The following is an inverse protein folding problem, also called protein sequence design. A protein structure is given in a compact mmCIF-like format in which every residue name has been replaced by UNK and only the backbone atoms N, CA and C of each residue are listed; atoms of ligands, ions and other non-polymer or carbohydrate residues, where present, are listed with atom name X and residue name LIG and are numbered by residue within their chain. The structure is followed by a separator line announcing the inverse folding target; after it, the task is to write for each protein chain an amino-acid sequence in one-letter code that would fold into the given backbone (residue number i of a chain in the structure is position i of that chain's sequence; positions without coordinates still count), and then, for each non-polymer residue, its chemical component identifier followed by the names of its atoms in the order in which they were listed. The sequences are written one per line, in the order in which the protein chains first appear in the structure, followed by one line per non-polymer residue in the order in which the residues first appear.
data_IF_170499666575
#
_entry.id   IF_170499666575
#
_cell.length_a   1.000
_cell.length_b   1.000
_cell.length_c   1.000
_cell.angle_alpha   90.00
_cell.angle_beta   90.00
_cell.angle_gamma   90.00
#
_symmetry.space_group_name_H-M   'P 1'
#
loop_
_entity.id
_entity.type
_entity.pdbx_description
1 polymer ?
#
# COMPACT_ATOMS: atom_id res chain seq x y z
N UNK A 1 -30.94 10.23 59.02
CA UNK A 1 -30.81 12.01 58.10
C UNK A 1 -30.56 11.62 56.85
N UNK A 2 -31.07 11.40 55.74
CA UNK A 2 -30.72 11.07 54.14
C UNK A 2 -30.01 12.60 53.70
N UNK A 3 -28.89 12.95 52.82
CA UNK A 3 -29.02 13.09 51.79
C UNK A 3 -27.95 13.15 50.60
N UNK A 4 -27.96 12.53 49.46
CA UNK A 4 -27.66 12.70 48.56
C UNK A 4 -26.41 12.52 48.17
N UNK A 5 -26.63 11.31 46.63
CA UNK A 5 -25.73 11.48 45.66
C UNK A 5 -25.37 12.06 44.97
N UNK A 6 -24.17 12.03 44.42
CA UNK A 6 -23.96 12.72 42.78
C UNK A 6 -22.65 12.18 42.28
N UNK A 7 -23.05 10.76 41.89
CA UNK A 7 -21.89 10.27 40.90
C UNK A 7 -21.43 11.40 40.01
N UNK A 8 -19.63 11.75 40.35
CA UNK A 8 -19.26 12.42 39.22
C UNK A 8 -18.31 11.04 38.01
N UNK A 9 -18.70 10.73 37.00
CA UNK A 9 -18.54 9.23 36.50
C UNK A 9 -17.09 10.78 35.73
N UNK A 10 -15.96 10.80 36.00
CA UNK A 10 -15.00 11.18 34.51
C UNK A 10 -14.58 10.29 34.03
N UNK A 11 -15.35 10.00 33.01
CA UNK A 11 -14.81 9.41 31.71
C UNK A 11 -14.07 10.37 31.02
N UNK A 12 -12.57 10.22 30.84
CA UNK A 12 -11.48 10.48 30.42
C UNK A 12 -10.86 9.60 29.54
N UNK A 13 -11.79 8.69 28.17
CA UNK A 13 -10.81 8.25 27.82
C UNK A 13 -9.84 9.15 26.75
N UNK A 14 -8.72 9.44 26.95
CA UNK A 14 -7.89 10.42 26.26
C UNK A 14 -7.41 9.22 25.58
N UNK A 15 -7.47 8.96 24.34
CA UNK A 15 -7.35 8.75 23.14
C UNK A 15 -5.48 8.22 23.02
N UNK A 16 -4.95 7.22 23.28
CA UNK A 16 -3.88 6.48 23.09
C UNK A 16 -3.11 7.24 21.18
N UNK A 17 -2.53 8.03 21.46
CA UNK A 17 -1.82 8.97 20.68
C UNK A 17 -0.54 8.20 20.85
N UNK A 18 -0.54 6.77 20.17
CA UNK A 18 1.10 6.24 19.56
C UNK A 18 1.64 6.78 18.28
N UNK A 19 2.01 8.76 19.04
CA UNK A 19 2.98 8.75 17.60
C UNK A 19 4.60 7.97 18.24
N UNK A 20 4.09 6.67 18.05
CA UNK A 20 6.03 6.24 17.65
C UNK A 20 6.13 6.91 16.45
N UNK A 21 7.11 8.19 16.60
CA UNK A 21 8.01 8.69 15.83
C UNK A 21 8.91 7.37 16.00
N UNK A 22 8.85 6.91 14.66
CA UNK A 22 9.94 5.71 14.32
C UNK A 22 10.99 6.85 13.50
N UNK A 23 12.05 6.40 15.09
CA UNK A 23 13.45 6.52 13.86
C UNK A 23 13.58 6.09 12.68
N UNK A 24 13.87 6.57 11.38
CA UNK A 24 13.34 6.19 10.20
C UNK A 24 14.22 5.02 9.95
N UNK A 25 13.09 4.03 9.65
CA UNK A 25 13.60 2.72 8.74
C UNK A 25 13.33 3.23 7.72
N UNK A 26 14.76 3.12 6.80
CA UNK A 26 14.94 3.77 5.30
C UNK A 26 14.05 3.01 4.56
N UNK A 27 12.50 1.98 4.72
CA UNK A 27 11.89 1.54 4.07
C UNK A 27 10.88 2.25 3.35
N UNK A 28 9.79 1.37 3.31
CA UNK A 28 8.60 2.25 2.43
C UNK A 28 7.81 2.03 3.61
N UNK A 29 6.44 2.85 3.77
CA UNK A 29 5.58 2.47 4.97
C UNK A 29 4.10 1.80 4.63
N UNK A 30 3.90 2.50 3.43
CA UNK A 30 2.72 1.43 2.59
C UNK A 30 2.84 1.34 1.14
N UNK A 31 1.79 0.86 0.66
CA UNK A 31 1.05 0.92 -0.99
C UNK A 31 -0.31 0.99 -0.81
N UNK A 32 -0.63 1.95 -1.81
CA UNK A 32 -2.51 2.55 -2.07
C UNK A 32 -2.35 1.19 -3.47
N UNK A 33 -3.76 0.95 -3.23
CA UNK A 33 -4.14 0.17 -4.86
C UNK A 33 -5.49 0.71 -4.78
N UNK A 34 -5.79 1.50 -5.84
CA UNK A 34 -7.03 1.86 -6.55
C UNK A 34 -7.66 1.55 -7.01
N UNK A 35 -8.61 0.42 -7.12
CA UNK A 35 -9.97 0.25 -8.57
C UNK A 35 -9.98 1.20 -9.21
N UNK A 36 -9.92 1.45 -10.59
CA UNK A 36 -10.35 2.43 -11.20
C UNK A 36 -11.53 2.01 -12.10
N UNK A 37 -12.51 1.96 -10.86
CA UNK A 37 -14.23 1.92 -10.79
C UNK A 37 -14.73 3.16 -10.71
N UNK A 38 -16.32 3.46 -10.88
CA UNK A 38 -17.15 4.55 -10.18
C UNK A 38 -18.48 3.68 -9.42
N UNK A 39 -18.10 3.93 -8.43
CA UNK A 39 -16.78 5.00 -7.44
C UNK A 39 -15.70 3.44 -7.22
N UNK A 40 -14.64 4.44 -6.85
CA UNK A 40 -13.28 4.06 -7.09
C UNK A 40 -12.45 2.92 -5.42
N UNK A 41 -12.81 1.98 -5.44
CA UNK A 41 -12.60 1.44 -3.99
C UNK A 41 -10.78 1.43 -3.38
N UNK A 42 -10.23 1.73 -2.59
CA UNK A 42 -9.21 1.38 -2.80
C UNK A 42 -8.70 1.18 -1.36
N UNK A 43 -7.39 0.42 -0.88
CA UNK A 43 -6.89 -0.62 -0.14
C UNK A 43 -5.47 0.17 0.43
N UNK A 44 -5.56 0.43 1.92
CA UNK A 44 -4.21 0.94 1.93
C UNK A 44 -3.01 -0.76 2.27
N UNK A 45 -1.79 -0.82 1.97
CA UNK A 45 -1.62 -2.09 2.17
C UNK A 45 -0.37 -1.28 3.06
N UNK A 46 0.03 -2.19 4.52
CA UNK A 46 0.99 -2.48 5.38
C UNK A 46 2.09 -3.36 5.23
N UNK A 47 3.31 -3.03 5.95
CA UNK A 47 4.51 -4.25 5.73
C UNK A 47 3.78 -5.68 5.98
N UNK A 48 3.47 -6.79 5.42
CA UNK A 48 3.51 -8.21 5.69
C UNK A 48 1.68 -8.33 5.20
N UNK A 49 1.14 -7.38 4.72
CA UNK A 49 -0.52 -7.15 4.98
C UNK A 49 -0.30 -8.07 3.15
N UNK A 50 -1.72 -8.85 2.99
CA UNK A 50 -2.03 -9.22 1.79
C UNK A 50 -3.60 -9.16 1.19
N UNK A 51 -4.08 -8.53 0.13
CA UNK A 51 -5.45 -7.94 0.34
C UNK A 51 -5.88 -8.92 -0.92
N UNK A 52 -6.91 -9.24 -1.18
CA UNK A 52 -7.32 -10.20 -2.51
C UNK A 52 -8.40 -8.87 -2.43
N UNK A 53 -8.89 -8.77 -4.08
CA UNK A 53 -9.97 -8.02 -4.50
C UNK A 53 -9.91 -8.77 -5.99
N UNK A 54 -11.30 -8.66 -6.24
CA UNK A 54 -12.52 -8.80 -7.85
C UNK A 54 -11.50 -7.83 -8.74
N UNK A 55 -11.20 -9.28 -9.49
CA UNK A 55 -9.84 -8.86 -10.77
C UNK A 55 -11.22 -9.58 -12.33
N UNK A 56 -12.05 -8.59 -12.32
CA UNK A 56 -12.62 -8.94 -13.75
C UNK A 56 -11.66 -8.67 -15.25
N UNK A 57 -11.69 -9.01 -16.04
CA UNK A 57 -10.73 -9.05 -17.54
C UNK A 57 -10.89 -8.07 -17.49
N UNK A 58 -9.82 -7.29 -17.93
CA UNK A 58 -9.66 -5.97 -18.35
C UNK A 58 -9.00 -4.92 -17.22
N UNK A 59 -9.36 -5.20 -15.59
CA UNK A 59 -9.30 -4.81 -14.54
C UNK A 59 -7.82 -3.23 -14.22
N UNK A 60 -8.13 -2.22 -13.85
CA UNK A 60 -7.08 -1.33 -14.21
C UNK A 60 -6.97 -0.89 -12.15
N UNK A 61 -5.78 -0.83 -11.99
CA UNK A 61 -5.54 -0.63 -10.98
C UNK A 61 -4.40 0.50 -10.46
N UNK A 62 -4.72 1.60 -9.85
CA UNK A 62 -3.81 2.60 -9.35
C UNK A 62 -3.15 2.41 -8.54
N UNK A 63 -2.07 2.10 -8.19
CA UNK A 63 -0.51 1.76 -7.14
C UNK A 63 0.45 2.82 -6.52
N UNK A 64 0.06 3.28 -5.63
CA UNK A 64 0.71 4.46 -5.03
C UNK A 64 1.87 3.90 -3.94
N UNK A 65 3.39 4.05 -3.95
CA UNK A 65 3.91 3.45 -2.55
C UNK A 65 4.32 4.65 -1.90
N UNK A 66 4.49 4.72 -0.94
CA UNK A 66 4.22 5.73 0.35
C UNK A 66 5.65 5.55 1.08
N UNK A 67 6.07 7.04 1.01
CA UNK A 67 7.48 6.59 2.17
C UNK A 67 7.99 8.01 2.76
N UNK A 68 7.80 8.14 4.26
CA UNK A 68 7.98 8.90 5.38
C UNK A 68 6.33 9.82 5.40
N UNK A 69 5.62 9.13 5.03
CA UNK A 69 4.07 9.15 5.07
C UNK A 69 3.40 9.91 3.79
N UNK A 70 4.41 9.99 2.80
CA UNK A 70 3.67 10.63 1.39
C UNK A 70 3.98 10.00 0.66
N UNK A 71 3.46 10.06 -1.08
CA UNK A 71 3.32 9.58 -2.05
C UNK A 71 4.64 9.76 -2.68
N UNK A 72 5.46 8.44 -3.12
CA UNK A 72 6.73 8.70 -3.43
C UNK A 72 6.75 8.41 -5.25
N UNK A 73 5.93 7.13 -5.42
CA UNK A 73 5.77 6.64 -6.57
C UNK A 73 5.24 5.80 -6.86
N UNK A 74 4.55 5.61 -8.18
CA UNK A 74 3.61 4.70 -8.71
C UNK A 74 3.36 4.08 -9.96
N UNK A 75 2.29 3.93 -10.40
CA UNK A 75 1.87 3.17 -11.90
C UNK A 75 0.56 3.00 -11.64
N UNK A 76 0.44 2.08 -13.03
CA UNK A 76 -0.87 1.74 -13.26
C UNK A 76 -0.67 0.09 -13.78
N UNK A 77 -1.22 -0.38 -12.76
CA UNK A 77 -1.42 -2.01 -13.14
C UNK A 77 -2.55 -2.38 -13.75
N UNK A 78 -2.47 -3.29 -15.16
CA UNK A 78 -3.55 -3.52 -16.10
C UNK A 78 -3.59 -4.98 -16.16
N UNK A 79 -4.76 -5.83 -15.38
CA UNK A 79 -4.86 -7.32 -15.69
C UNK A 79 -5.72 -7.63 -16.98
N UNK A 80 -5.31 -6.96 -18.16
CA UNK A 80 -6.13 -7.70 -19.31
C UNK A 80 -5.49 -9.13 -19.71
N UNK A 81 -4.93 -9.69 -20.98
CA UNK A 81 -4.52 -10.85 -21.50
C UNK A 81 -3.45 -11.52 -20.34
N UNK A 82 -2.92 -10.59 -19.89
CA UNK A 82 -1.51 -10.42 -18.83
C UNK A 82 -1.64 -9.65 -17.81
N UNK A 83 -0.76 -9.99 -16.51
CA UNK A 83 -0.26 -8.65 -15.74
C UNK A 83 0.50 -7.30 -16.72
N UNK A 84 0.39 -6.47 -16.45
CA UNK A 84 1.02 -5.19 -17.31
C UNK A 84 1.17 -4.05 -16.23
N UNK A 85 2.51 -3.58 -15.79
CA UNK A 85 2.70 -2.32 -14.93
C UNK A 85 3.90 -1.35 -15.96
N UNK A 86 2.81 -0.22 -15.95
CA UNK A 86 2.97 1.14 -16.74
C UNK A 86 3.40 1.76 -15.31
N UNK A 87 4.64 2.68 -15.18
CA UNK A 87 5.04 3.46 -14.28
C UNK A 87 4.25 4.81 -14.43
N UNK A 88 4.02 5.46 -13.60
CA UNK A 88 3.44 7.00 -13.64
C UNK A 88 4.46 8.10 -14.81
N UNK A 89 3.97 9.18 -15.65
CA UNK A 89 5.09 10.09 -16.28
C UNK A 89 5.71 10.35 -14.68
N UNK A 90 6.52 10.40 -14.66
CA UNK A 90 8.16 11.61 -13.51
C UNK A 90 8.13 10.28 -12.49
N UNK A 91 7.15 8.94 -12.48
CA UNK A 91 7.90 8.17 -11.36
C UNK A 91 9.54 7.50 -11.68
N UNK A 92 9.83 7.53 -10.32
CA UNK A 92 11.58 7.30 -10.56
C UNK A 92 12.00 6.02 -9.73
N UNK A 93 12.85 5.14 -9.99
CA UNK A 93 13.01 4.07 -9.16
C UNK A 93 11.68 2.91 -9.34
N UNK A 94 11.00 3.21 -9.60
CA UNK A 94 9.69 2.05 -9.71
C UNK A 94 9.81 1.12 -11.16
N UNK A 95 9.65 -0.36 -10.75
CA UNK A 95 10.13 -1.29 -12.18
C UNK A 95 9.34 -2.06 -11.53
N UNK A 96 8.63 -3.01 -12.61
CA UNK A 96 8.11 -4.09 -12.26
C UNK A 96 8.64 -5.10 -13.66
N UNK A 97 8.97 -6.18 -12.61
CA UNK A 97 9.03 -7.80 -13.21
C UNK A 97 7.93 -8.60 -13.03
N UNK A 98 7.47 -9.31 -14.36
CA UNK A 98 6.42 -10.24 -14.88
C UNK A 98 7.18 -11.41 -14.23
N UNK A 99 6.52 -12.31 -13.72
CA UNK A 99 6.73 -13.66 -14.10
C UNK A 99 5.63 -14.53 -14.67
N UNK A 100 5.36 -15.23 -15.81
CA UNK A 100 3.95 -15.52 -16.51
C UNK A 100 3.31 -14.67 -16.81
N UNK A 101 2.27 -15.56 -16.79
CA UNK A 101 0.78 -14.14 -17.21
C UNK A 101 0.28 -13.64 -15.50
N UNK A 102 0.36 -14.10 -14.87
CA UNK A 102 -0.34 -14.01 -13.49
C UNK A 102 -0.22 -13.82 -12.36
N UNK A 103 1.86 -13.67 -12.39
CA UNK A 103 2.67 -13.09 -11.39
C UNK A 103 3.28 -11.75 -11.50
N UNK A 104 3.33 -10.79 -10.87
CA UNK A 104 4.08 -9.71 -11.49
C UNK A 104 4.77 -9.16 -9.52
N UNK A 105 5.82 -8.88 -9.64
CA UNK A 105 7.05 -8.37 -8.95
C UNK A 105 7.16 -6.92 -8.89
N UNK A 106 6.65 -6.28 -8.01
CA UNK A 106 6.79 -4.33 -8.46
C UNK A 106 8.14 -4.13 -7.05
N UNK A 107 9.33 -3.38 -7.57
CA UNK A 107 10.07 -3.17 -6.49
C UNK A 107 10.57 -1.40 -6.79
N UNK A 108 10.88 -0.64 -5.90
CA UNK A 108 11.23 0.63 -5.36
C UNK A 108 12.55 0.16 -5.15
N UNK A 109 13.60 1.64 -6.06
CA UNK A 109 14.67 1.58 -5.47
C UNK A 109 14.87 2.86 -4.97
N UNK A 110 15.37 2.73 -3.92
CA UNK A 110 15.39 4.15 -2.91
C UNK A 110 16.99 4.45 -2.92
N UNK A 111 17.81 5.31 -3.32
CA UNK A 111 18.45 6.12 -3.36
C UNK A 111 18.92 7.12 -2.08
N UNK A 112 19.93 6.77 -1.48
CA UNK A 112 20.19 7.78 -0.44
C UNK A 112 21.44 8.94 -1.07
N UNK A 113 21.21 9.76 0.17
CA UNK A 113 22.38 11.45 0.15
C UNK A 113 23.76 10.89 -0.16
N UNK A 114 24.38 9.51 0.28
CA UNK A 114 25.55 9.06 0.14
C UNK A 114 26.06 8.12 -1.01
N UNK A 115 24.86 8.25 -2.06
CA UNK A 115 25.11 7.50 -3.19
C UNK A 115 24.60 6.03 -3.32
N UNK A 116 23.98 5.67 -1.70
CA UNK A 116 23.73 4.23 -1.94
C UNK A 116 22.42 4.14 -2.78
N UNK A 117 22.11 2.53 -3.03
CA UNK A 117 20.98 2.65 -4.16
C UNK A 117 20.60 0.93 -3.45
N UNK A 118 19.28 1.19 -2.38
CA UNK A 118 18.33 -0.04 -2.34
C UNK A 118 16.85 -0.42 -3.35
N UNK A 119 17.35 -1.53 -3.67
CA UNK A 119 16.01 -2.10 -4.21
C UNK A 119 15.18 -2.57 -3.07
N UNK A 120 13.76 -2.18 -3.25
CA UNK A 120 13.17 -2.71 -2.18
C UNK A 120 11.63 -3.29 -2.98
N UNK A 121 11.17 -4.71 -2.51
CA UNK A 121 10.21 -5.72 -2.86
C UNK A 121 8.54 -4.82 -2.79
N UNK A 122 8.21 -3.38 -3.41
CA UNK A 122 7.08 -2.72 -3.06
C UNK A 122 5.75 -3.39 -2.69
N UNK A 123 5.23 -4.45 -4.15
CA UNK A 123 4.35 -5.00 -3.81
C UNK A 123 4.96 -6.42 -4.71
N UNK A 124 3.95 -7.77 -4.33
CA UNK A 124 3.83 -8.82 -5.25
C UNK A 124 2.20 -9.01 -5.92
N UNK A 125 2.27 -9.43 -6.86
CA UNK A 125 0.93 -9.47 -7.27
C UNK A 125 0.63 -10.55 -7.63
N UNK A 126 -0.69 -11.17 -7.92
CA UNK A 126 -1.07 -13.02 -8.36
C UNK A 126 -2.26 -12.79 -8.52
N UNK A 127 -2.55 -13.35 -9.57
CA UNK A 127 -4.13 -13.29 -10.44
C UNK A 127 -4.71 -14.94 -10.42
N UNK A 128 -5.45 -15.28 -9.72
CA UNK A 128 -6.30 -16.35 -9.71
C UNK A 128 -7.30 -16.47 -9.45
N UNK A 129 -7.83 -16.83 -11.04
CA UNK A 129 -9.73 -17.15 -10.77
C UNK A 129 -10.85 -16.25 -10.65
N UNK A 130 -10.66 -14.79 -11.39
CA UNK A 130 -11.09 -13.68 -11.47
C UNK A 130 -10.94 -12.93 -9.99
N UNK A 131 -9.85 -13.20 -9.34
CA UNK A 131 -9.01 -12.66 -8.24
C UNK A 131 -7.74 -11.97 -8.36
N UNK A 132 -7.47 -11.26 -7.89
CA UNK A 132 -6.15 -10.57 -7.68
C UNK A 132 -5.77 -10.38 -6.53
N UNK A 133 -4.44 -11.00 -6.30
CA UNK A 133 -4.07 -10.54 -4.61
C UNK A 133 -2.76 -9.24 -4.81
N UNK A 134 -2.83 -8.59 -3.91
CA UNK A 134 -1.59 -7.15 -3.60
C UNK A 134 -1.14 -7.70 -2.43
N UNK A 135 0.42 -7.97 -2.56
CA UNK A 135 0.98 -8.00 -1.30
C UNK A 135 2.08 -7.53 -0.81
N UNK A 136 2.40 -6.48 0.14
CA UNK A 136 3.41 -5.78 0.65
C UNK A 136 4.32 -6.81 1.69
N UNK A 137 5.05 -6.91 0.87
CA UNK A 137 6.06 -8.26 1.71
C UNK A 137 6.97 -7.01 3.05
N UNK A 138 6.55 -7.90 3.74
CA UNK A 138 7.79 -7.63 5.25
C UNK A 138 9.12 -6.70 4.62
#
# INVERSE_FOLDING_TARGET
MRKRMRAVLCAVLALAAFVLAGCGDAGLDRVDVTWRTDPPPRWGLYPGYRQEIPCPVGAEYHVDVFRKGAPFTGGTLTAAYALSFVPDPGARGIAAVRDGRDRMTVTVTLRDDKGGSQALTALRIERVAGKIYFEFPK
#
